data_IF_788923791422
#
_entry.id   IF_788923791422
#
_cell.length_a   1.000
_cell.length_b   1.000
_cell.length_c   1.000
_cell.angle_alpha   90.00
_cell.angle_beta   90.00
_cell.angle_gamma   90.00
#
_symmetry.space_group_name_H-M   'P 1'
#
loop_
_entity.id
_entity.type
_entity.pdbx_description
1 polymer ?
#
# COMPACT_ATOMS: atom_id res chain seq x y z
N UNK A 1 -4.12 -14.07 -5.80
CA UNK A 1 -2.19 -13.44 -5.91
C UNK A 1 -1.43 -14.85 -6.00
N UNK A 2 -0.52 -15.04 -7.16
CA UNK A 2 0.25 -16.70 -7.08
C UNK A 2 0.91 -16.72 -6.10
N UNK A 3 2.19 -15.99 -5.21
CA UNK A 3 2.27 -15.79 -4.45
C UNK A 3 1.62 -16.37 -3.12
N UNK A 4 0.80 -16.36 -2.78
CA UNK A 4 -0.35 -16.87 -2.03
C UNK A 4 -0.77 -18.00 -1.75
N UNK A 5 -1.38 -18.12 -3.82
CA UNK A 5 -1.23 -19.89 -3.57
C UNK A 5 -0.25 -20.63 -3.44
N UNK A 6 0.13 -20.29 -3.65
CA UNK A 6 2.07 -21.35 -3.66
C UNK A 6 2.58 -20.85 -2.57
N UNK A 7 1.81 -20.49 -0.94
CA UNK A 7 2.27 -20.21 0.32
C UNK A 7 3.62 -19.59 0.26
N UNK A 8 3.73 -19.00 -0.58
CA UNK A 8 5.10 -17.70 -0.16
C UNK A 8 4.89 -16.40 0.45
N UNK A 9 4.49 -16.84 1.61
CA UNK A 9 3.45 -15.55 1.99
C UNK A 9 4.76 -14.25 2.09
N UNK A 10 6.14 -14.58 2.21
CA UNK A 10 7.23 -13.07 2.40
C UNK A 10 6.95 -12.76 0.95
N UNK A 11 7.00 -13.53 0.24
CA UNK A 11 6.89 -12.45 -1.45
C UNK A 11 5.40 -12.09 -1.39
N UNK A 12 4.24 -12.59 -0.92
CA UNK A 12 2.46 -12.36 -0.87
C UNK A 12 2.90 -10.53 -0.59
N UNK A 13 3.50 -10.71 0.69
CA UNK A 13 3.23 -9.37 1.94
C UNK A 13 4.50 -8.35 1.07
N UNK A 14 5.50 -8.41 0.12
CA UNK A 14 6.45 -7.14 -0.32
C UNK A 14 5.15 -7.28 -1.22
N UNK A 15 4.91 -7.74 -2.33
CA UNK A 15 4.36 -7.74 -3.85
C UNK A 15 2.87 -6.80 -3.70
N UNK A 16 2.26 -7.47 -2.37
CA UNK A 16 0.82 -6.67 -1.91
C UNK A 16 1.46 -5.06 -1.40
N UNK A 17 3.02 -5.10 -1.10
CA UNK A 17 2.99 -3.50 -0.47
C UNK A 17 3.49 -2.71 -1.58
N UNK A 18 3.81 -3.63 -2.51
CA UNK A 18 4.72 -2.36 -3.83
C UNK A 18 3.43 -1.99 -4.40
N UNK A 19 2.50 -2.85 -5.02
CA UNK A 19 1.45 -3.01 -5.55
C UNK A 19 0.19 -1.49 -5.29
N UNK A 20 0.64 -1.52 -3.97
CA UNK A 20 -0.48 -0.44 -3.00
C UNK A 20 0.65 0.88 -3.44
N UNK A 21 2.03 0.91 -2.81
CA UNK A 21 3.23 1.93 -2.95
C UNK A 21 2.83 2.60 -4.70
N UNK A 22 2.74 1.91 -5.78
CA UNK A 22 2.81 2.10 -6.66
C UNK A 22 1.50 2.97 -6.74
N UNK A 23 0.34 2.23 -6.63
CA UNK A 23 -0.98 2.56 -6.78
C UNK A 23 -0.84 4.28 -6.06
N UNK A 24 -0.37 4.44 -4.84
CA UNK A 24 -0.76 5.72 -4.19
C UNK A 24 0.25 6.40 -4.99
N UNK A 25 1.42 6.54 -5.31
CA UNK A 25 2.30 7.35 -6.46
C UNK A 25 1.40 7.82 -7.47
N UNK A 26 0.74 6.47 -8.23
CA UNK A 26 -0.59 7.05 -9.29
C UNK A 26 -1.22 8.06 -8.78
N UNK A 27 -2.06 7.73 -8.12
CA UNK A 27 -2.93 8.77 -7.63
C UNK A 27 -2.48 10.44 -7.11
N UNK A 28 -1.58 10.09 -6.51
CA UNK A 28 -0.80 11.30 -6.42
C UNK A 28 -0.32 12.40 -7.02
N UNK A 29 0.23 11.26 -8.18
CA UNK A 29 0.40 12.11 -9.97
C UNK A 29 -0.69 12.64 -10.39
N UNK A 30 -1.72 11.50 -10.46
CA UNK A 30 -3.12 12.16 -11.16
C UNK A 30 -3.69 13.47 -10.88
N UNK A 31 -3.72 14.15 -9.15
CA UNK A 31 -4.19 15.07 -8.06
C UNK A 31 -2.86 16.20 -8.26
N UNK A 32 -1.55 16.10 -9.47
CA UNK A 32 -0.86 17.15 -9.57
C UNK A 32 0.48 17.27 -8.66
N UNK A 33 0.65 16.46 -7.82
CA UNK A 33 1.52 16.25 -6.94
C UNK A 33 2.93 15.58 -7.88
N UNK A 34 3.90 16.29 -7.57
CA UNK A 34 4.84 15.39 -8.38
C UNK A 34 6.49 15.97 -7.91
N UNK A 35 6.93 15.12 -7.99
CA UNK A 35 8.35 15.27 -7.06
C UNK A 35 9.51 14.57 -7.76
N UNK A 36 10.72 15.07 -7.79
CA UNK A 36 11.89 13.98 -8.44
C UNK A 36 12.09 12.49 -7.99
N UNK A 37 11.68 12.28 -6.76
CA UNK A 37 12.14 10.96 -6.00
C UNK A 37 10.97 10.71 -4.98
N UNK A 38 10.06 9.76 -5.23
CA UNK A 38 9.09 9.10 -4.18
C UNK A 38 9.58 7.95 -3.07
N UNK A 39 10.20 8.88 -2.25
CA UNK A 39 10.57 7.93 -1.24
C UNK A 39 9.50 7.28 -0.34
N UNK A 40 9.34 5.90 0.34
CA UNK A 40 8.59 5.80 1.13
C UNK A 40 7.72 6.87 2.35
N UNK A 41 8.45 7.57 2.69
CA UNK A 41 7.63 8.27 3.80
C UNK A 41 7.08 9.41 3.18
N UNK A 42 8.07 10.25 2.17
CA UNK A 42 6.89 11.28 1.87
C UNK A 42 5.89 10.90 0.78
N UNK A 43 5.87 9.50 0.55
CA UNK A 43 4.21 8.96 -0.26
C UNK A 43 3.26 8.89 0.76
N UNK A 44 3.55 8.57 1.90
CA UNK A 44 2.76 8.00 2.94
C UNK A 44 2.51 9.23 3.50
N UNK A 45 3.26 10.48 3.47
CA UNK A 45 2.76 11.59 4.05
C UNK A 45 1.75 12.61 3.30
N UNK A 46 2.02 12.95 1.91
CA UNK A 46 1.46 13.22 1.23
C UNK A 46 -0.04 12.64 0.73
N UNK A 47 0.06 11.01 1.02
CA UNK A 47 -1.12 10.03 0.63
C UNK A 47 -2.09 10.56 2.21
N UNK A 48 -1.60 10.33 3.40
CA UNK A 48 -2.59 11.09 4.11
C UNK A 48 -2.64 12.37 4.67
N UNK A 49 -1.94 13.02 4.82
CA UNK A 49 -2.48 14.31 4.80
C UNK A 49 -3.28 15.34 3.56
N UNK A 50 -2.79 14.80 2.22
CA UNK A 50 -3.57 15.71 0.99
C UNK A 50 -5.15 14.87 0.63
N UNK A 51 -4.77 13.63 0.37
CA UNK A 51 -5.78 12.63 0.14
C UNK A 51 -7.00 12.13 1.07
N UNK A 52 -6.58 12.05 2.27
CA UNK A 52 -7.29 11.29 3.37
C UNK A 52 -7.73 12.84 4.40
N UNK A 53 -6.64 13.33 5.20
CA UNK A 53 -7.09 14.52 6.26
C UNK A 53 -7.61 16.19 5.20
N UNK A 54 -6.77 16.42 4.53
CA UNK A 54 -6.75 17.78 4.04
C UNK A 54 -8.67 18.05 2.89
N UNK A 55 -8.20 16.91 1.40
CA UNK A 55 -9.30 16.48 0.88
C UNK A 55 -10.25 15.94 1.15
N UNK A 56 -10.09 14.89 2.23
CA UNK A 56 -11.36 13.91 2.35
C UNK A 56 -12.30 12.81 1.31
N UNK A 57 -10.68 12.56 0.10
CA UNK A 57 -11.01 11.99 -0.84
C UNK A 57 -11.01 10.34 -0.47
N UNK A 58 -10.91 9.63 0.47
CA UNK A 58 -10.19 8.72 0.94
C UNK A 58 -10.34 8.38 2.81
N UNK A 59 -11.83 7.21 2.63
CA UNK A 59 -11.92 7.30 4.22
C UNK A 59 -10.60 7.30 5.48
N UNK A 60 -10.91 7.74 6.54
CA UNK A 60 -10.08 7.78 7.80
C UNK A 60 -9.60 6.34 7.63
N UNK A 61 -10.04 4.87 7.85
CA UNK A 61 -9.95 3.89 8.15
C UNK A 61 -8.14 3.59 7.37
N UNK A 62 -8.20 3.71 6.25
CA UNK A 62 -6.88 3.15 5.37
C UNK A 62 -5.76 4.41 5.76
N UNK A 63 -5.88 4.96 6.28
CA UNK A 63 -4.63 6.05 6.74
C UNK A 63 -3.11 5.23 7.29
N UNK A 64 -4.00 3.98 7.88
CA UNK A 64 -2.51 3.32 8.80
C UNK A 64 -1.92 2.36 7.40
N UNK A 65 -2.56 2.13 6.22
CA UNK A 65 -2.28 0.45 5.64
C UNK A 65 -1.19 0.80 5.03
N UNK A 66 -0.77 2.19 4.72
CA UNK A 66 0.64 2.27 3.88
C UNK A 66 2.01 1.98 4.84
N UNK A 67 1.78 2.33 6.21
CA UNK A 67 2.72 2.43 6.89
C UNK A 67 3.00 0.59 7.65
N UNK A 68 1.81 0.20 8.34
CA UNK A 68 1.44 -1.32 8.26
C UNK A 68 1.90 -2.04 7.15
N UNK A 69 1.48 -1.98 6.13
CA UNK A 69 2.22 -2.89 4.66
C UNK A 69 3.02 -2.39 4.61
N UNK A 70 4.14 -1.83 4.52
CA UNK A 70 5.30 -1.25 4.95
C UNK A 70 6.17 -2.31 6.01
N UNK A 71 5.85 -2.34 6.99
CA UNK A 71 6.15 -3.14 8.22
C UNK A 71 6.02 -3.99 7.80
N UNK A 72 4.90 -4.76 7.32
CA UNK A 72 5.05 -6.52 6.87
C UNK A 72 6.10 -6.34 6.29
N UNK A 73 6.26 -5.91 5.18
CA UNK A 73 7.02 -5.97 4.13
C UNK A 73 8.62 -6.36 4.25
N UNK A 74 8.59 -5.13 5.36
CA UNK A 74 10.36 -4.72 6.12
C UNK A 74 10.33 -6.76 6.78
N UNK A 75 8.99 -6.85 7.45
CA UNK A 75 9.94 -8.17 8.03
C UNK A 75 9.93 -9.70 7.02
N UNK A 76 8.78 -9.43 6.31
CA UNK A 76 9.25 -10.35 4.82
C UNK A 76 10.63 -10.18 4.29
N UNK A 77 11.32 -8.85 3.58
CA UNK A 77 12.50 -9.50 3.36
C UNK A 77 13.71 -8.88 4.08
N UNK A 78 13.85 -8.48 5.24
CA UNK A 78 14.92 -8.19 5.92
C UNK A 78 14.86 -9.34 6.98
N UNK A 79 14.15 -9.32 7.70
CA UNK A 79 13.95 -9.71 9.23
C UNK A 79 14.37 -11.35 9.23
N UNK A 80 14.68 -12.13 10.31
CA UNK A 80 14.73 -13.42 10.34
C UNK A 80 13.34 -14.45 10.89
N UNK A 81 12.47 -13.21 10.67
CA UNK A 81 11.17 -13.79 11.37
C UNK A 81 10.60 -14.33 9.78
N UNK A 82 9.64 -14.96 9.81
CA UNK A 82 8.17 -15.07 8.24
C UNK A 82 6.81 -15.04 8.62
N UNK A 83 6.79 -14.29 7.30
CA UNK A 83 5.12 -13.99 7.69
C UNK A 83 4.62 -14.97 7.55
N UNK A 84 3.14 -14.83 8.42
CA UNK A 84 2.03 -15.93 8.31
C UNK A 84 1.26 -15.53 7.30
N UNK A 85 0.38 -16.83 6.96
CA UNK A 85 -0.55 -17.51 5.95
C UNK A 85 -1.67 -16.11 6.53
N UNK A 86 -2.15 -16.16 7.23
CA UNK A 86 -2.75 -14.52 8.07
C UNK A 86 -2.12 -13.16 7.77
N UNK A 87 -1.52 -13.25 8.00
CA UNK A 87 -1.04 -11.76 8.18
C UNK A 87 -0.48 -11.26 6.10
N UNK A 88 -0.09 -12.45 5.63
CA UNK A 88 0.15 -12.11 4.43
C UNK A 88 -1.77 -12.26 3.55
N UNK A 89 -2.36 -12.74 3.58
CA UNK A 89 -4.07 -12.40 3.54
C UNK A 89 -4.36 -11.52 4.11
N UNK A 90 -3.97 -11.08 5.45
CA UNK A 90 -4.40 -9.39 5.70
C UNK A 90 -3.81 -7.93 4.93
N UNK A 91 -3.07 -8.63 4.48
CA UNK A 91 -1.82 -7.59 3.55
C UNK A 91 -2.36 -7.53 2.34
N UNK A 92 -2.98 -8.81 1.78
CA UNK A 92 -4.03 -8.90 0.34
C UNK A 92 -4.84 -8.39 0.75
N UNK A 93 -5.70 -8.05 2.05
CA UNK A 93 -6.80 -7.77 1.59
C UNK A 93 -6.79 -5.93 1.77
N UNK A 94 -6.06 -5.37 2.58
CA UNK A 94 -5.83 -4.00 2.69
C UNK A 94 -5.80 -3.55 1.17
N UNK A 95 -4.48 -4.62 0.55
CA UNK A 95 -3.95 -4.11 -0.86
C UNK A 95 -5.16 -3.99 -2.06
N UNK A 96 -6.40 -5.36 -1.70
CA UNK A 96 -7.62 -4.76 -2.68
C UNK A 96 -8.33 -3.65 -2.78
N UNK A 97 -8.55 -3.62 -0.95
CA UNK A 97 -9.48 -2.28 -0.59
C UNK A 97 -8.67 -0.54 -1.08
N UNK A 98 -7.51 -0.41 -0.25
CA UNK A 98 -6.67 0.59 -1.08
C UNK A 98 -6.67 0.83 -2.44
N UNK A 99 -5.94 -0.47 -3.27
CA UNK A 99 -6.20 -0.22 -5.01
C UNK A 99 -7.53 0.13 -5.49
N UNK A 100 -8.58 -0.42 -4.96
CA UNK A 100 -9.86 -0.32 -5.69
C UNK A 100 -10.35 0.99 -5.08
N UNK A 101 -10.56 1.37 -3.79
CA UNK A 101 -10.37 3.03 -3.55
C UNK A 101 -9.71 4.39 -4.44
N UNK A 102 -8.67 3.85 -5.17
CA UNK A 102 -7.64 4.54 -6.08
C UNK A 102 -8.04 4.79 -7.60
N UNK A 103 -8.18 3.22 -8.02
CA UNK A 103 -9.05 2.62 -9.43
C UNK A 103 -9.92 3.86 -9.53
N UNK A 104 -11.06 3.47 -8.83
CA UNK A 104 -12.42 4.59 -8.88
C UNK A 104 -12.27 5.82 -8.81
N UNK A 105 -10.84 6.20 -8.00
CA UNK A 105 -10.67 7.77 -8.32
C UNK A 105 -9.86 8.69 -9.63
N UNK A 106 -9.10 7.29 -10.39
CA UNK A 106 -8.64 7.41 -10.94
C UNK A 106 -9.50 7.57 -12.30
N UNK A 107 -10.64 6.82 -12.44
CA UNK A 107 -11.45 6.53 -13.51
C UNK A 107 -10.88 5.12 -14.39
N UNK A 108 -10.10 4.72 -13.62
CA UNK A 108 -9.22 3.22 -14.05
C UNK A 108 -9.74 1.68 -13.09
#
# INVERSE_FOLDING_TARGET
>A
MLSFEHECYNACANRAYFSVFQAAIAVLLHKGMKRGKYDHRWVQSEFNEKLIKRHKIYPGRIKPYLMEMQMLRNTADYENDTVSKKDAADQLRKAKEIIGLIEKEIGQ
#
